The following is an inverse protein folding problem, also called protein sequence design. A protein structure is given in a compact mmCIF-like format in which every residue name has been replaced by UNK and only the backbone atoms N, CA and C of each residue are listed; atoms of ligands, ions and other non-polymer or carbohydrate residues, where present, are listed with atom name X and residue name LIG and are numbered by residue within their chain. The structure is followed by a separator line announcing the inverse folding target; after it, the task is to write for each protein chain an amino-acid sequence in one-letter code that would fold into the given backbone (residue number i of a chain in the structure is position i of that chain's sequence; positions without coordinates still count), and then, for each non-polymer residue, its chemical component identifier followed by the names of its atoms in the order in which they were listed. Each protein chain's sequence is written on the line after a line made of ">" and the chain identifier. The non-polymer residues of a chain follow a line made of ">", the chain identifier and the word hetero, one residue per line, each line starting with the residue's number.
data_IF_221454596003
#
_entry.id   IF_221454596003
#
_cell.length_a   1.000
_cell.length_b   1.000
_cell.length_c   1.000
_cell.angle_alpha   90.00
_cell.angle_beta   90.00
_cell.angle_gamma   90.00
#
_symmetry.space_group_name_H-M   'P 1'
#
loop_
_entity.id
_entity.type
_entity.pdbx_description
1 polymer ?
#
# COMPACT_ATOMS: atom_id res chain seq x y z
N UNK A 1 -24.44 -17.79 50.39
CA UNK A 1 -23.59 -17.51 51.32
C UNK A 1 -23.73 -18.21 53.00
N UNK A 2 -22.96 -18.77 53.14
CA UNK A 2 -23.04 -20.24 54.80
C UNK A 2 -22.42 -18.70 55.85
N UNK A 3 -22.84 -17.65 56.50
CA UNK A 3 -22.49 -16.79 57.31
C UNK A 3 -23.77 -16.16 58.09
N UNK A 4 -24.14 -16.96 58.76
CA UNK A 4 -25.44 -16.51 59.69
C UNK A 4 -25.35 -15.03 61.07
N UNK A 5 -25.06 -14.22 59.80
CA UNK A 5 -24.99 -12.81 60.40
C UNK A 5 -24.52 -11.37 59.62
N UNK A 6 -24.46 -11.26 58.41
CA UNK A 6 -24.28 -10.25 57.28
C UNK A 6 -25.80 -9.73 57.20
N UNK A 7 -26.45 -8.83 58.05
CA UNK A 7 -27.57 -8.18 57.42
C UNK A 7 -27.19 -7.08 56.25
N UNK A 8 -28.06 -7.15 55.48
CA UNK A 8 -28.17 -6.07 54.33
C UNK A 8 -27.48 -4.99 54.84
N UNK A 9 -27.85 -4.21 56.04
CA UNK A 9 -27.03 -2.70 56.27
C UNK A 9 -25.46 -3.26 57.00
N UNK A 10 -25.81 -3.96 57.39
CA UNK A 10 -23.62 -4.03 57.48
C UNK A 10 -22.80 -4.63 56.25
N UNK A 11 -23.56 -4.89 55.32
CA UNK A 11 -23.29 -5.35 53.89
C UNK A 11 -22.89 -3.35 53.11
N UNK A 12 -24.09 -3.15 53.01
CA UNK A 12 -24.21 -1.54 52.83
C UNK A 12 -22.83 -0.66 53.48
N UNK A 13 -23.11 -0.78 54.64
CA UNK A 13 -22.40 0.12 55.27
C UNK A 13 -20.69 -0.25 55.04
N UNK A 14 -20.13 -1.28 55.26
CA UNK A 14 -19.02 -2.28 54.38
C UNK A 14 -18.27 -1.50 53.32
N UNK A 15 -19.83 -1.57 52.32
CA UNK A 15 -19.36 -1.19 50.83
C UNK A 15 -18.97 0.35 50.95
N UNK A 16 -20.01 0.88 51.75
CA UNK A 16 -19.77 2.48 51.48
C UNK A 16 -18.53 3.10 52.09
N UNK A 17 -17.65 2.29 53.29
CA UNK A 17 -15.94 2.21 54.12
C UNK A 17 -15.36 1.85 52.85
N UNK A 18 -15.50 0.87 52.13
CA UNK A 18 -14.62 0.54 51.13
C UNK A 18 -14.90 1.54 50.02
N UNK A 19 -15.86 1.92 49.58
CA UNK A 19 -15.72 2.79 48.46
C UNK A 19 -15.20 4.16 48.73
N UNK A 20 -15.05 4.35 49.82
CA UNK A 20 -14.70 5.90 50.58
C UNK A 20 -13.26 5.64 50.38
N UNK A 21 -13.03 4.32 51.19
CA UNK A 21 -11.24 4.08 51.01
C UNK A 21 -10.58 3.85 49.98
N UNK A 22 -11.17 3.28 48.55
CA UNK A 22 -10.80 3.42 47.13
C UNK A 22 -10.71 4.50 46.35
N UNK A 23 -11.66 5.27 46.74
CA UNK A 23 -11.48 6.76 45.94
C UNK A 23 -10.35 7.33 46.54
N UNK A 24 -9.90 7.05 47.73
CA UNK A 24 -8.86 8.33 48.75
C UNK A 24 -7.85 7.11 48.21
N UNK A 25 -7.75 6.28 47.81
CA UNK A 25 -6.40 4.96 47.26
C UNK A 25 -5.92 6.09 45.76
N UNK A 26 -7.34 5.77 44.67
CA UNK A 26 -7.26 6.56 43.59
C UNK A 26 -6.57 8.25 43.30
N UNK A 27 -7.38 8.77 43.98
CA UNK A 27 -7.16 10.16 44.13
C UNK A 27 -6.06 10.51 45.04
N UNK A 28 -5.30 10.26 46.57
CA UNK A 28 -4.63 10.60 47.35
C UNK A 28 -3.14 9.82 46.41
N UNK A 29 -3.08 8.51 46.14
CA UNK A 29 -2.18 7.82 46.11
C UNK A 29 -1.88 7.96 44.10
N UNK A 30 -2.99 7.60 43.54
CA UNK A 30 -2.93 7.11 42.43
C UNK A 30 -2.85 8.24 41.05
N UNK A 31 -3.71 8.89 41.82
CA UNK A 31 -3.61 10.16 40.46
C UNK A 31 -2.37 11.03 40.54
N UNK A 32 -1.96 11.16 41.62
CA UNK A 32 -0.54 12.01 42.19
C UNK A 32 0.96 11.03 41.58
N UNK A 33 0.51 10.07 41.50
CA UNK A 33 1.63 9.12 40.62
C UNK A 33 1.43 9.07 39.29
N UNK A 34 0.30 9.00 38.84
CA UNK A 34 0.11 8.64 37.65
C UNK A 34 -1.02 9.43 37.00
N UNK A 35 -1.27 10.55 36.86
CA UNK A 35 -2.65 11.22 36.51
C UNK A 35 -2.85 10.56 35.30
N UNK A 36 -2.64 10.37 34.35
CA UNK A 36 -2.92 10.00 33.09
C UNK A 36 -2.16 9.19 32.28
N UNK A 37 -2.50 8.09 31.40
CA UNK A 37 -2.01 7.58 30.55
C UNK A 37 -1.27 8.05 29.54
N UNK A 38 0.44 7.48 29.61
CA UNK A 38 1.45 8.42 29.25
C UNK A 38 0.92 8.39 27.13
N UNK A 39 1.18 9.76 26.92
CA UNK A 39 0.85 9.71 25.60
C UNK A 39 1.30 8.92 24.41
N UNK A 40 2.60 8.96 24.75
CA UNK A 40 3.36 8.17 23.94
C UNK A 40 4.84 7.11 24.93
N UNK A 41 4.34 5.43 24.42
CA UNK A 41 5.07 4.14 24.78
C UNK A 41 6.80 4.40 25.10
N UNK A 42 7.16 3.75 25.72
CA UNK A 42 8.53 3.79 25.46
C UNK A 42 9.34 3.62 24.20
N UNK A 43 10.41 4.15 24.15
CA UNK A 43 10.98 3.68 22.58
C UNK A 43 11.52 2.72 22.61
N UNK A 44 11.46 1.96 23.52
CA UNK A 44 12.20 0.31 23.43
C UNK A 44 11.10 -0.75 23.48
N UNK A 45 9.99 0.46 24.59
CA UNK A 45 8.66 -1.15 23.82
C UNK A 45 8.07 -1.01 22.89
N UNK A 46 7.95 -2.53 22.18
CA UNK A 46 7.30 -2.78 20.73
C UNK A 46 6.25 -1.71 20.67
N UNK A 47 5.60 -1.15 19.85
CA UNK A 47 4.65 -0.62 19.24
C UNK A 47 3.61 -1.68 18.43
N UNK A 48 2.46 -1.76 18.62
CA UNK A 48 1.68 -1.95 17.95
C UNK A 48 0.68 -1.12 16.96
N UNK A 49 0.96 -1.52 15.59
CA UNK A 49 -0.25 -0.70 15.29
C UNK A 49 -0.84 -2.09 14.75
N UNK A 50 -2.29 -1.57 14.22
CA UNK A 50 -3.29 -2.38 14.46
C UNK A 50 -4.40 -1.57 13.20
N UNK A 51 -4.14 -2.11 11.67
CA UNK A 51 -4.76 -1.86 10.54
C UNK A 51 -6.01 -2.77 10.57
N UNK A 52 -7.28 -2.92 9.71
CA UNK A 52 -8.45 -3.50 9.46
C UNK A 52 -8.32 -3.61 7.79
N UNK A 53 -8.42 -5.12 7.09
CA UNK A 53 -8.39 -4.95 5.72
C UNK A 53 -10.06 -5.51 5.82
N UNK A 54 -9.98 -5.76 4.35
CA UNK A 54 -11.22 -6.66 3.53
C UNK A 54 -10.72 -8.27 4.01
N UNK A 55 -12.19 -9.03 4.16
CA UNK A 55 -11.44 -10.61 4.43
C UNK A 55 -11.15 -11.22 3.62
N UNK A 56 -11.77 -11.05 2.20
CA UNK A 56 -11.37 -11.89 1.00
C UNK A 56 -10.06 -11.54 0.52
N UNK A 57 -9.29 -10.30 1.05
CA UNK A 57 -8.39 -9.86 0.82
C UNK A 57 -6.48 -11.15 1.46
N UNK A 58 -7.23 -11.11 3.11
CA UNK A 58 -6.80 -12.26 3.80
C UNK A 58 -5.53 -13.05 3.19
N UNK A 59 -6.06 -13.90 2.09
CA UNK A 59 -5.62 -14.73 1.45
C UNK A 59 -4.21 -14.11 0.08
N UNK A 60 -4.35 -12.96 -0.01
CA UNK A 60 -3.25 -12.25 -0.70
C UNK A 60 -2.30 -11.91 0.08
N UNK A 61 -2.51 -11.61 1.26
CA UNK A 61 -1.69 -10.93 2.47
C UNK A 61 -0.89 -11.72 2.96
N UNK A 62 -1.13 -13.33 3.30
CA UNK A 62 -0.69 -14.48 4.03
C UNK A 62 0.06 -14.82 2.41
N UNK A 63 -0.58 -14.68 1.23
CA UNK A 63 0.00 -15.67 0.02
C UNK A 63 -0.02 -16.98 0.24
N UNK A 64 0.37 -17.92 -0.76
CA UNK A 64 0.46 -19.53 -0.34
C UNK A 64 1.41 -19.72 0.29
N UNK A 65 0.81 -20.66 1.70
CA UNK A 65 1.68 -21.01 2.28
C UNK A 65 2.44 -19.91 3.39
N UNK A 66 1.68 -18.49 3.21
CA UNK A 66 2.25 -17.75 4.28
C UNK A 66 3.60 -16.79 3.72
N UNK A 67 4.25 -17.45 2.84
CA UNK A 67 5.06 -16.94 2.40
C UNK A 67 5.49 -15.22 1.75
N UNK A 68 4.58 -15.01 1.63
CA UNK A 68 4.41 -13.19 1.40
C UNK A 68 4.35 -12.61 3.12
N UNK A 69 3.67 -13.17 4.04
CA UNK A 69 3.64 -12.74 5.53
C UNK A 69 5.41 -12.97 6.15
N UNK A 70 6.32 -13.83 5.65
CA UNK A 70 6.92 -14.46 6.39
C UNK A 70 8.38 -13.15 5.57
N UNK A 71 7.80 -12.75 4.24
CA UNK A 71 8.94 -12.19 3.62
C UNK A 71 9.14 -10.91 4.26
N UNK A 72 7.84 -10.33 4.47
CA UNK A 72 7.44 -8.59 4.60
C UNK A 72 7.90 -8.55 6.79
N UNK A 73 7.77 -9.79 7.60
CA UNK A 73 8.33 -9.88 8.77
C UNK A 73 10.20 -10.09 8.90
N UNK A 74 10.59 -10.69 7.33
CA UNK A 74 12.11 -10.78 7.34
C UNK A 74 12.32 -8.98 6.78
N UNK A 75 12.16 -8.55 5.81
CA UNK A 75 12.48 -7.31 5.45
C UNK A 75 12.27 -6.17 6.31
N UNK A 76 11.49 -6.19 7.40
CA UNK A 76 10.71 -5.25 8.20
C UNK A 76 11.20 -5.40 9.42
N UNK A 77 12.03 -6.72 9.79
CA UNK A 77 12.27 -7.53 11.24
C UNK A 77 11.06 -7.37 12.31
N UNK A 78 9.61 -7.07 11.94
CA UNK A 78 8.47 -7.13 12.92
C UNK A 78 7.77 -8.11 12.61
N UNK A 79 6.79 -8.64 13.49
CA UNK A 79 5.97 -9.66 13.87
C UNK A 79 4.27 -9.01 13.40
N UNK A 80 4.16 -9.71 12.25
CA UNK A 80 2.63 -9.31 11.34
C UNK A 80 2.19 -10.62 12.41
N UNK A 81 0.39 -10.51 12.85
CA UNK A 81 -0.02 -11.07 13.00
C UNK A 81 -1.33 -11.10 11.94
N UNK A 82 -2.20 -11.51 11.51
CA UNK A 82 -3.63 -11.46 10.62
C UNK A 82 -4.45 -12.37 11.02
N UNK A 83 -6.01 -11.79 11.83
CA UNK A 83 -7.27 -12.66 12.41
C UNK A 83 -8.03 -12.65 11.19
N UNK A 84 -8.59 -13.56 11.10
CA UNK A 84 -10.08 -14.10 10.69
C UNK A 84 -11.11 -13.10 10.49
N UNK A 85 -11.35 -11.96 10.93
CA UNK A 85 -12.06 -10.59 10.71
C UNK A 85 -11.24 -9.87 9.92
N UNK A 86 -9.98 -9.92 9.33
CA UNK A 86 -9.50 -8.57 8.81
C UNK A 86 -8.52 -8.20 9.42
N UNK A 87 -8.42 -8.10 10.89
CA UNK A 87 -7.49 -7.35 11.98
C UNK A 87 -5.70 -7.64 11.78
N UNK A 88 -4.96 -6.65 11.39
CA UNK A 88 -3.81 -7.24 11.12
C UNK A 88 -2.94 -6.22 12.23
N UNK A 89 -2.48 -7.25 13.15
CA UNK A 89 -1.54 -6.67 14.06
C UNK A 89 -0.26 -6.44 13.66
N UNK A 90 0.45 -5.87 13.53
CA UNK A 90 1.84 -5.31 13.68
C UNK A 90 2.71 -4.95 14.91
N UNK A 91 3.68 -5.86 15.16
CA UNK A 91 4.57 -5.66 16.55
C UNK A 91 6.05 -5.30 15.72
N UNK A 92 6.17 -4.21 16.44
CA UNK A 92 8.04 -3.74 15.88
C UNK A 92 8.21 -2.96 17.02
N UNK A 93 9.88 -2.94 17.28
CA UNK A 93 10.77 -2.38 17.82
C UNK A 93 10.79 -0.60 17.51
N UNK A 94 10.85 -0.60 16.23
CA UNK A 94 10.90 0.72 15.37
C UNK A 94 9.51 0.70 14.62
N UNK A 95 9.21 1.92 14.89
CA UNK A 95 8.52 2.95 14.34
C UNK A 95 8.27 3.00 12.88
N UNK A 96 9.61 3.09 11.82
CA UNK A 96 9.85 3.17 10.64
C UNK A 96 9.39 1.41 10.51
N UNK A 97 9.89 1.02 10.36
CA UNK A 97 9.58 -0.60 10.12
C UNK A 97 8.53 -1.05 10.17
N UNK A 98 7.69 -0.63 11.30
CA UNK A 98 5.91 -1.11 11.49
C UNK A 98 5.48 -0.14 10.56
N UNK A 99 5.82 1.25 10.46
CA UNK A 99 5.25 1.75 9.00
C UNK A 99 5.45 1.38 7.77
N UNK A 100 6.48 0.62 6.96
CA UNK A 100 7.05 -0.01 6.35
C UNK A 100 6.14 -1.19 5.95
N UNK A 101 6.30 -1.72 6.55
CA UNK A 101 4.96 -3.30 6.89
C UNK A 101 2.97 -2.84 6.80
N UNK A 102 2.96 -1.78 7.27
CA UNK A 102 2.00 -1.31 6.65
C UNK A 102 1.43 -0.90 5.52
N UNK A 103 2.80 -0.12 5.04
CA UNK A 103 2.11 0.67 3.55
C UNK A 103 2.44 -0.90 2.63
N UNK A 104 3.04 -1.82 3.29
CA UNK A 104 3.21 -2.91 2.32
C UNK A 104 1.78 -3.88 2.24
N UNK A 105 1.55 -4.12 3.40
CA UNK A 105 -0.20 -4.29 3.34
C UNK A 105 -0.79 -3.36 2.80
N UNK A 106 -1.20 -2.52 3.34
CA UNK A 106 -2.27 -1.91 2.44
C UNK A 106 -1.95 -1.64 1.12
N UNK A 107 -0.82 -1.78 0.68
CA UNK A 107 -0.08 -1.92 -0.99
C UNK A 107 -1.34 -3.44 -1.68
N UNK A 108 -1.29 -4.30 -0.49
CA UNK A 108 -1.54 -5.90 -1.26
C UNK A 108 -3.06 -5.18 -0.96
N UNK A 109 -3.38 -5.06 0.49
CA UNK A 109 -5.04 -4.94 0.43
C UNK A 109 -5.74 -4.14 -0.40
N UNK A 110 -5.13 -2.64 -0.41
CA UNK A 110 -5.95 -2.06 -1.75
C UNK A 110 -5.80 -2.59 -3.19
N UNK A 111 -6.71 -2.74 -4.01
CA UNK A 111 -6.75 -3.15 -5.70
C UNK A 111 -6.33 -1.78 -5.96
N UNK A 112 -5.69 -2.32 -6.90
CA UNK A 112 -4.55 -1.17 -7.84
C UNK A 112 -5.66 -0.19 -8.67
N UNK A 113 -6.11 0.98 -7.77
CA UNK A 113 -6.62 1.96 -8.14
C UNK A 113 -6.65 2.52 -9.21
N UNK A 114 -7.30 3.49 -10.32
CA UNK A 114 -6.86 3.57 -11.72
C UNK A 114 -6.65 5.20 -11.12
N UNK A 115 -5.26 5.60 -11.52
CA UNK A 115 -4.24 6.93 -10.81
C UNK A 115 -3.45 7.02 -9.62
N UNK A 116 -3.35 5.85 -9.24
CA UNK A 116 -3.12 5.80 -7.48
C UNK A 116 -1.25 5.57 -8.24
N UNK A 117 -0.02 5.87 -7.28
CA UNK A 117 1.13 5.81 -7.66
C UNK A 117 1.50 5.05 -6.69
N UNK A 118 1.97 4.29 -7.21
CA UNK A 118 2.93 2.66 -6.57
C UNK A 118 4.28 2.81 -6.50
N UNK A 119 5.14 1.95 -5.70
CA UNK A 119 6.76 1.88 -5.88
C UNK A 119 7.16 0.67 -6.42
N UNK A 120 7.00 0.45 -7.27
CA UNK A 120 7.29 -1.13 -7.97
C UNK A 120 8.36 -1.59 -8.24
N UNK A 121 9.03 -2.55 -7.80
CA UNK A 121 9.96 -3.50 -8.71
C UNK A 121 10.23 -3.92 -10.02
N UNK A 122 11.59 -3.68 -10.63
CA UNK A 122 11.04 -4.09 -12.44
C UNK A 122 11.42 -5.60 -12.13
N UNK A 123 10.79 -6.46 -13.00
CA UNK A 123 11.25 -7.88 -12.57
C UNK A 123 11.67 -8.10 -14.04
N UNK A 124 11.55 -7.88 -15.28
CA UNK A 124 12.01 -7.77 -16.53
C UNK A 124 12.34 -7.08 -17.28
N UNK A 125 12.24 -6.65 -18.68
CA UNK A 125 12.54 -6.39 -19.44
C UNK A 125 12.24 -6.32 -20.72
N UNK A 126 11.61 -5.87 -21.55
CA UNK A 126 11.29 -6.32 -23.18
C UNK A 126 11.62 -4.94 -24.20
N UNK A 127 11.61 -5.37 -25.46
CA UNK A 127 12.24 -3.95 -26.51
C UNK A 127 11.26 -2.99 -26.40
N UNK A 128 9.66 -3.53 -25.78
CA UNK A 128 8.65 -2.58 -25.97
C UNK A 128 7.98 -1.97 -24.55
N UNK A 129 8.96 -2.54 -23.63
CA UNK A 129 8.51 -1.92 -21.96
C UNK A 129 9.20 -2.95 -21.06
N UNK A 130 8.94 -2.20 -20.12
CA UNK A 130 9.14 -2.88 -18.62
C UNK A 130 8.19 -3.61 -17.64
N UNK A 131 8.64 -4.54 -17.30
CA UNK A 131 7.23 -5.23 -16.26
C UNK A 131 7.87 -4.57 -14.91
N UNK A 132 6.65 -4.03 -13.84
CA UNK A 132 6.79 -3.42 -13.05
C UNK A 132 6.10 -4.50 -11.86
N UNK A 133 6.62 -5.14 -10.69
CA UNK A 133 5.39 -5.48 -9.61
C UNK A 133 5.63 -4.48 -9.04
N UNK A 134 4.23 -4.02 -8.29
CA UNK A 134 3.93 -3.33 -7.56
C UNK A 134 3.44 -4.03 -6.23
N UNK A 135 2.97 -5.58 -6.34
CA UNK A 135 2.30 -5.88 -5.13
C UNK A 135 2.79 -7.26 -5.24
N UNK A 136 2.68 -8.36 -4.83
CA UNK A 136 3.41 -9.75 -4.85
C UNK A 136 2.18 -10.64 -5.81
N UNK A 137 1.98 -11.00 -6.93
CA UNK A 137 1.86 -11.72 -8.07
C UNK A 137 0.75 -10.76 -8.85
N UNK A 138 0.85 -9.40 -8.50
CA UNK A 138 0.09 -8.18 -9.56
C UNK A 138 1.61 -7.41 -10.20
N UNK A 139 1.16 -7.72 -11.62
CA UNK A 139 2.67 -7.41 -12.22
C UNK A 139 2.09 -6.47 -13.05
N UNK A 140 2.52 -5.07 -13.48
CA UNK A 140 1.89 -4.07 -14.48
C UNK A 140 3.35 -3.95 -15.65
N UNK A 141 2.65 -3.55 -16.93
CA UNK A 141 3.73 -3.30 -18.36
C UNK A 141 3.81 -1.96 -17.99
N UNK A 142 5.21 -1.00 -17.91
CA UNK A 142 5.28 0.29 -18.32
C UNK A 142 5.55 0.16 -20.02
N UNK A 143 5.10 0.42 -20.86
CA UNK A 143 5.39 0.67 -22.53
C UNK A 143 6.60 2.01 -22.46
N UNK A 144 7.57 1.74 -23.33
CA UNK A 144 8.82 2.77 -23.66
C UNK A 144 8.37 4.01 -23.73
N UNK A 145 7.19 4.09 -24.53
CA UNK A 145 6.52 5.70 -24.65
C UNK A 145 6.17 6.28 -23.11
N UNK A 146 5.77 5.71 -22.31
CA UNK A 146 5.20 6.41 -21.07
C UNK A 146 6.78 5.90 -19.68
N UNK A 147 7.55 5.62 -19.68
CA UNK A 147 8.54 5.40 -19.15
C UNK A 147 8.95 6.94 -18.71
N UNK A 148 9.50 8.00 -19.62
CA UNK A 148 10.23 9.51 -19.55
C UNK A 148 9.28 10.47 -20.24
N UNK A 149 9.47 11.37 -19.58
CA UNK A 149 9.15 12.74 -20.46
C UNK A 149 9.88 13.18 -21.77
N UNK A 150 11.33 12.34 -22.08
CA UNK A 150 11.45 12.66 -23.16
C UNK A 150 12.09 11.02 -23.70
N UNK A 151 11.65 11.20 -25.41
CA UNK A 151 11.90 10.35 -26.15
C UNK A 151 12.73 9.06 -25.66
N UNK A 152 12.64 8.31 -25.25
CA UNK A 152 13.90 6.74 -24.83
C UNK A 152 13.86 5.97 -26.39
N UNK A 153 14.91 5.70 -26.39
CA UNK A 153 15.02 4.53 -28.04
C UNK A 153 15.08 3.17 -27.70
N UNK A 154 15.89 3.41 -25.88
CA UNK A 154 15.85 1.71 -25.12
C UNK A 154 15.43 1.86 -23.71
N UNK A 155 14.74 0.74 -23.57
CA UNK A 155 14.31 0.57 -22.47
C UNK A 155 15.40 0.62 -21.17
N UNK A 156 16.40 -0.12 -21.41
CA UNK A 156 17.62 -0.43 -20.92
C UNK A 156 18.59 0.47 -20.45
N UNK A 157 18.41 2.03 -20.57
CA UNK A 157 19.14 3.08 -20.55
C UNK A 157 18.22 3.81 -19.59
N UNK A 158 16.82 3.34 -18.83
CA UNK A 158 16.32 4.22 -18.46
C UNK A 158 15.82 3.37 -16.89
N UNK A 159 16.20 2.31 -16.91
CA UNK A 159 15.62 1.21 -16.05
C UNK A 159 16.41 -0.07 -15.87
N UNK A 160 16.76 -0.91 -15.14
CA UNK A 160 17.50 -2.17 -15.12
C UNK A 160 16.47 -3.03 -14.37
N UNK A 161 16.78 -4.49 -14.39
CA UNK A 161 15.78 -5.42 -13.72
C UNK A 161 16.58 -4.95 -12.42
N UNK A 162 15.54 -4.98 -11.61
CA UNK A 162 15.64 -5.02 -10.22
C UNK A 162 15.36 -3.49 -9.57
N UNK A 163 15.17 -2.89 -10.48
CA UNK A 163 15.42 -1.35 -9.76
C UNK A 163 13.77 -1.42 -9.09
N UNK A 164 13.85 0.01 -8.51
CA UNK A 164 12.83 0.41 -7.93
C UNK A 164 12.26 1.80 -8.48
N UNK A 165 11.16 1.81 -8.79
CA UNK A 165 10.35 2.73 -9.82
C UNK A 165 9.03 3.41 -9.22
N UNK A 166 9.45 4.52 -9.35
CA UNK A 166 7.46 5.27 -9.11
C UNK A 166 6.68 5.02 -10.14
N UNK A 167 5.44 4.12 -10.46
CA UNK A 167 4.76 4.09 -11.40
C UNK A 167 2.96 4.56 -11.08
N UNK A 168 2.46 4.95 -12.06
CA UNK A 168 0.90 4.90 -11.80
C UNK A 168 -0.15 3.79 -12.96
N UNK A 169 -1.05 3.62 -12.03
CA UNK A 169 -1.66 2.82 -12.74
C UNK A 169 -2.58 3.92 -13.69
N UNK A 170 -2.44 3.82 -14.91
CA UNK A 170 -3.25 4.15 -16.20
C UNK A 170 -4.80 3.71 -16.40
N UNK A 171 -4.53 2.15 -16.39
CA UNK A 171 -5.57 0.87 -17.45
C UNK A 171 -5.59 0.04 -16.68
N UNK A 172 -6.99 -0.58 -16.30
CA UNK A 172 -6.96 -1.86 -15.82
C UNK A 172 -7.65 -2.66 -16.98
N UNK A 173 -6.97 -3.85 -17.38
CA UNK A 173 -7.66 -4.60 -18.76
C UNK A 173 -8.92 -5.16 -18.12
N UNK A 174 -9.53 -6.04 -18.89
CA UNK A 174 -10.29 -7.29 -18.40
C UNK A 174 -9.74 -8.48 -18.03
N UNK A 175 -8.50 -8.90 -18.78
CA UNK A 175 -7.89 -9.54 -18.51
C UNK A 175 -7.25 -9.73 -17.16
N UNK A 176 -7.36 -8.76 -16.47
CA UNK A 176 -6.57 -8.24 -15.35
C UNK A 176 -5.21 -7.88 -15.51
N UNK A 177 -4.65 -7.49 -16.49
CA UNK A 177 -3.31 -6.73 -16.93
C UNK A 177 -3.60 -5.66 -16.92
N UNK A 178 -2.45 -4.42 -15.96
CA UNK A 178 -2.46 -3.48 -15.55
C UNK A 178 -1.28 -2.05 -16.42
N UNK A 179 -1.90 -1.00 -16.79
CA UNK A 179 -0.89 -0.90 -17.56
C UNK A 179 -0.16 0.55 -16.82
N UNK A 180 0.87 0.56 -16.94
CA UNK A 180 1.51 1.65 -15.90
C UNK A 180 2.13 2.43 -16.89
N UNK A 181 2.36 3.74 -15.78
CA UNK A 181 2.66 4.80 -16.48
C UNK A 181 3.69 5.19 -14.94
N UNK A 182 5.33 5.80 -15.64
CA UNK A 182 6.01 6.14 -14.79
C UNK A 182 5.99 7.88 -15.26
N UNK A 183 5.84 8.23 -16.50
CA UNK A 183 5.54 9.67 -16.90
C UNK A 183 4.35 10.28 -16.04
N UNK A 184 3.32 9.88 -15.87
CA UNK A 184 2.07 10.32 -14.84
C UNK A 184 2.37 10.23 -13.63
N UNK A 185 3.20 9.04 -12.97
CA UNK A 185 3.57 9.20 -11.68
C UNK A 185 4.55 10.69 -11.34
N UNK A 186 5.29 10.59 -12.59
CA UNK A 186 6.58 12.14 -12.06
C UNK A 186 5.36 13.18 -12.54
N UNK A 187 5.01 13.51 -13.47
CA UNK A 187 3.82 15.17 -13.31
C UNK A 187 3.16 15.16 -11.65
N UNK A 188 2.81 13.92 -11.51
CA UNK A 188 1.75 14.34 -10.31
C UNK A 188 3.00 14.20 -9.22
N UNK A 189 4.06 13.59 -9.09
CA UNK A 189 4.57 14.11 -7.70
C UNK A 189 5.06 15.33 -8.03
N UNK A 190 5.88 15.70 -8.86
CA UNK A 190 6.42 17.19 -9.39
C UNK A 190 5.42 18.62 -9.29
N UNK A 191 4.21 18.12 -9.38
CA UNK A 191 3.29 19.32 -9.41
C UNK A 191 3.11 19.64 -11.19
N UNK A 192 3.79 19.24 -11.95
CA UNK A 192 3.74 19.85 -13.23
C UNK A 192 2.90 20.01 -13.94
N UNK A 193 2.47 20.74 -14.95
CA UNK A 193 1.21 21.38 -15.70
C UNK A 193 1.78 19.95 -16.92
N UNK A 194 0.54 19.56 -17.01
CA UNK A 194 0.39 18.85 -17.92
C UNK A 194 0.80 19.90 -20.00
N UNK A 195 0.53 20.74 -19.51
CA UNK A 195 0.22 21.73 -20.76
C UNK A 195 1.62 22.45 -21.10
N UNK A 196 2.64 22.23 -20.27
CA UNK A 196 4.08 22.84 -20.79
C UNK A 196 4.80 21.69 -21.90
N UNK A 197 4.77 20.86 -22.07
CA UNK A 197 5.06 19.77 -22.80
C UNK A 197 4.33 19.21 -24.02
N UNK A 198 2.92 19.84 -24.24
CA UNK A 198 1.82 19.10 -25.40
C UNK A 198 2.18 19.79 -26.68
N UNK A 199 3.36 20.70 -26.76
CA UNK A 199 3.58 21.33 -27.46
C UNK A 199 4.85 20.47 -28.47
N UNK A 200 4.65 19.29 -28.58
CA UNK A 200 5.81 18.88 -29.44
C UNK A 200 5.29 18.98 -31.13
N UNK A 201 5.50 19.70 -32.28
CA UNK A 201 4.54 19.79 -33.55
C UNK A 201 4.34 18.79 -33.96
N UNK A 202 3.11 18.51 -34.25
CA UNK A 202 2.04 17.27 -34.51
C UNK A 202 3.00 17.14 -35.89
N UNK A 203 3.49 15.92 -35.88
CA UNK A 203 4.00 15.61 -37.29
C UNK A 203 3.17 15.12 -38.25
N UNK A 204 3.46 15.85 -39.99
CA UNK A 204 2.57 16.38 -41.14
C UNK A 204 2.03 15.05 -41.09
N UNK A 205 0.87 14.90 -41.15
CA UNK A 205 -0.08 14.20 -41.23
C UNK A 205 0.12 13.22 -43.10
N UNK A 206 0.92 11.88 -42.78
CA UNK A 206 1.47 11.58 -44.71
C UNK A 206 -0.13 11.16 -44.94
N UNK A 207 -0.29 11.99 -46.06
CA UNK A 207 -1.79 11.51 -46.99
C UNK A 207 -0.61 10.72 -47.93
N UNK A 208 -0.32 9.31 -47.63
CA UNK A 208 0.11 8.22 -48.64
C UNK A 208 -0.72 8.50 -49.79
N UNK A 209 -1.31 8.77 -50.38
CA UNK A 209 -2.00 9.08 -52.12
C UNK A 209 -1.68 7.19 -52.78
N UNK A 210 -2.30 6.66 -52.53
CA UNK A 210 -2.28 5.41 -53.36
C UNK A 210 -3.04 5.82 -54.74
N UNK A 211 -2.66 6.49 -55.81
CA UNK A 211 -3.09 6.68 -57.07
C UNK A 211 -1.95 6.18 -57.93
N UNK A 212 -2.07 4.58 -58.55
CA UNK A 212 -1.56 4.63 -59.47
C UNK A 212 -2.92 3.40 -60.33
N UNK A 213 -3.43 4.18 -61.66
CA UNK A 213 -3.74 3.83 -62.91
C UNK A 213 -3.62 2.26 -63.31
N UNK A 214 -4.53 1.08 -63.87
CA UNK A 214 -4.74 -0.03 -64.74
C UNK A 214 -5.30 0.33 -65.34
N UNK A 215 -5.56 0.96 -66.69
CA UNK A 215 -6.37 1.33 -68.12
C UNK A 215 -6.85 -0.40 -68.23
N UNK A 216 -8.29 -0.39 -68.41
CA UNK A 216 -8.99 -1.10 -69.41
C UNK A 216 -8.09 -0.90 -70.36
N UNK A 217 -7.87 -2.57 -71.15
CA UNK A 217 -7.96 -3.59 -72.28
C UNK A 217 -8.86 -4.57 -72.23
N UNK A 218 -10.24 -4.67 -73.16
CA UNK A 218 -10.81 -5.84 -73.83
C UNK A 218 -9.66 -5.67 -75.22
N UNK A 219 -10.55 -6.29 -76.03
CA UNK A 219 -10.52 -6.73 -77.41
C UNK A 219 -9.23 -6.93 -78.01
N UNK A 220 -8.59 -8.71 -78.72
CA UNK A 220 -9.22 -9.65 -79.70
C UNK A 220 -8.45 -10.61 -79.39
#
# INVERSE_FOLDING_TARGET
>A
LKVHGLTPAIIREALDKTYTARCYILDEVMLKAIPEVRPELSKYAPKMLSTKIDTDKIGGVIGKGGKVIQQIQTDCNCTVNVEEDGTVTILSTDLNDANRALQIIETIAKDPEIGAIYKGKVTRLMTFGAFVEIAPGKEGLVHVSKLDLQRVERVEDVVAVGDTIAVMVTEIDEQGRINLSRKDAIIKMEGLNPDDYAAAPAAPRREGGFRRDRNNRRDH
#
